data_IF_245631199710
#
_entry.id   IF_245631199710
#
_cell.length_a   1.000
_cell.length_b   1.000
_cell.length_c   1.000
_cell.angle_alpha   90.00
_cell.angle_beta   90.00
_cell.angle_gamma   90.00
#
_symmetry.space_group_name_H-M   'P 1'
#
loop_
_entity.id
_entity.type
_entity.pdbx_description
1 polymer ?
#
# COMPACT_ATOMS: atom_id res chain seq x y z
N UNK A 1 -19.99 -20.95 7.51
CA UNK A 1 -19.16 -21.99 8.17
C UNK A 1 -20.35 -22.90 9.01
N UNK A 2 -19.84 -24.18 8.64
CA UNK A 2 -20.39 -25.25 9.56
C UNK A 2 -19.68 -26.64 10.73
N UNK A 3 -21.30 -26.57 11.70
CA UNK A 3 -20.54 -27.10 13.26
C UNK A 3 -21.49 -27.55 13.53
N UNK A 4 -21.79 -29.34 14.34
CA UNK A 4 -22.85 -29.67 14.66
C UNK A 4 -22.08 -30.01 15.68
N UNK A 5 -23.43 -30.73 17.42
CA UNK A 5 -22.26 -30.90 18.25
C UNK A 5 -22.11 -32.76 18.39
N UNK A 6 -22.82 -33.34 17.61
CA UNK A 6 -22.87 -34.69 17.61
C UNK A 6 -22.99 -35.20 16.35
N UNK A 7 -23.36 -34.77 15.62
CA UNK A 7 -23.37 -34.65 13.75
C UNK A 7 -23.13 -34.52 13.22
N UNK A 8 -22.28 -35.55 11.82
CA UNK A 8 -21.19 -34.78 10.77
C UNK A 8 -22.04 -33.81 10.62
N UNK A 9 -20.57 -32.38 9.97
CA UNK A 9 -20.71 -31.59 9.25
C UNK A 9 -19.55 -31.16 8.14
N UNK A 10 -20.17 -31.09 6.96
CA UNK A 10 -19.11 -30.85 6.11
C UNK A 10 -19.12 -29.27 5.79
N UNK A 11 -17.65 -28.97 4.98
CA UNK A 11 -17.09 -27.87 5.06
C UNK A 11 -16.48 -28.14 3.12
N UNK A 12 -16.66 -27.54 2.68
CA UNK A 12 -16.20 -27.22 1.16
C UNK A 12 -15.99 -26.28 0.69
N UNK A 13 -14.59 -26.14 0.74
CA UNK A 13 -13.86 -24.84 0.16
C UNK A 13 -14.03 -25.20 -1.32
N UNK A 14 -14.74 -23.89 -2.12
CA UNK A 14 -14.22 -24.28 -3.76
C UNK A 14 -13.59 -22.95 -4.01
N UNK A 15 -12.20 -23.29 -4.49
CA UNK A 15 -11.22 -22.32 -5.23
C UNK A 15 -11.64 -21.73 -6.54
N UNK A 16 -11.47 -20.69 -6.04
CA UNK A 16 -11.60 -19.89 -7.78
C UNK A 16 -10.59 -19.48 -8.10
N UNK A 17 -10.38 -19.03 -9.72
CA UNK A 17 -8.95 -18.77 -10.12
C UNK A 17 -8.37 -17.69 -9.93
N UNK A 18 -8.60 -17.40 -8.61
CA UNK A 18 -7.77 -16.13 -8.21
C UNK A 18 -6.03 -16.44 -7.85
N UNK A 19 -4.74 -16.02 -7.96
CA UNK A 19 -3.41 -16.75 -7.51
C UNK A 19 -3.76 -17.21 -5.99
N UNK A 20 -4.29 -16.79 -4.75
CA UNK A 20 -4.48 -17.09 -3.18
C UNK A 20 -5.04 -18.67 -3.98
N UNK A 21 -6.43 -18.65 -3.97
CA UNK A 21 -7.29 -20.17 -3.85
C UNK A 21 -6.68 -21.23 -5.18
N UNK A 22 -5.54 -20.58 -6.23
CA UNK A 22 -4.92 -21.98 -6.83
C UNK A 22 -3.43 -22.47 -6.37
N UNK A 23 -3.08 -21.40 -5.47
CA UNK A 23 -1.74 -21.22 -4.14
C UNK A 23 -1.98 -22.91 -3.64
N UNK A 24 -3.29 -22.27 -2.87
CA UNK A 24 -3.91 -22.94 -1.56
C UNK A 24 -4.29 -24.23 -1.99
N UNK A 25 -4.86 -24.64 -3.42
CA UNK A 25 -5.98 -25.48 -4.15
C UNK A 25 -4.29 -27.02 -4.59
N UNK A 26 -3.07 -26.14 -4.90
CA UNK A 26 -1.67 -27.25 -5.23
C UNK A 26 -1.24 -27.83 -4.50
N UNK A 27 -0.94 -26.69 -2.64
CA UNK A 27 -0.18 -27.26 -1.89
C UNK A 27 -1.67 -27.07 -0.59
N UNK A 28 -2.61 -27.79 -0.11
CA UNK A 28 -3.25 -27.70 0.56
C UNK A 28 -2.64 -27.73 2.19
N UNK A 29 -1.37 -28.68 2.09
CA UNK A 29 -0.39 -28.49 3.58
C UNK A 29 -0.26 -26.94 4.27
N UNK A 30 0.15 -26.13 3.15
CA UNK A 30 -0.15 -25.02 3.37
C UNK A 30 -1.12 -23.93 4.55
N UNK A 31 -2.04 -24.30 4.36
CA UNK A 31 -3.27 -23.59 4.97
C UNK A 31 -3.45 -24.77 6.41
N UNK A 32 -3.31 -25.85 5.80
CA UNK A 32 -3.71 -26.87 6.44
C UNK A 32 -2.63 -27.34 8.10
N UNK A 33 -1.74 -26.94 7.85
CA UNK A 33 -0.03 -26.82 8.45
C UNK A 33 -0.21 -25.73 9.29
N UNK A 34 -0.17 -24.64 8.20
CA UNK A 34 0.08 -23.38 9.04
C UNK A 34 -0.42 -22.88 10.19
N UNK A 35 0.02 -21.78 10.91
CA UNK A 35 -0.29 -21.28 11.99
C UNK A 35 -0.94 -20.08 11.32
N UNK A 36 -2.22 -19.71 12.20
CA UNK A 36 -3.36 -19.24 11.56
C UNK A 36 -2.56 -17.51 12.04
N UNK A 37 -2.73 -16.42 10.93
CA UNK A 37 -2.20 -15.11 10.82
C UNK A 37 -2.02 -14.29 12.50
N UNK A 38 -0.83 -13.59 12.11
CA UNK A 38 -0.99 -12.77 13.30
C UNK A 38 -1.55 -11.23 13.58
N UNK A 39 -2.26 -11.29 14.50
CA UNK A 39 -2.81 -9.72 14.40
C UNK A 39 -1.76 -8.93 14.78
N UNK A 40 -1.37 -7.64 14.30
CA UNK A 40 -0.42 -6.81 14.35
C UNK A 40 -0.70 -5.24 14.83
N UNK A 41 -0.85 -5.07 15.94
CA UNK A 41 -0.95 -3.47 16.24
C UNK A 41 0.05 -2.57 16.30
N UNK A 42 -0.02 -1.23 15.66
CA UNK A 42 0.96 -0.13 15.42
C UNK A 42 0.56 0.52 16.00
N UNK A 43 0.28 0.84 17.66
CA UNK A 43 0.03 1.74 18.53
C UNK A 43 0.65 3.51 18.55
N UNK A 44 1.63 3.17 17.93
CA UNK A 44 2.75 4.10 17.32
C UNK A 44 2.28 5.20 16.46
N UNK A 45 1.21 4.47 15.68
CA UNK A 45 0.84 5.34 14.51
C UNK A 45 0.45 6.73 14.54
N UNK A 46 1.17 7.42 14.04
CA UNK A 46 0.85 9.32 14.12
C UNK A 46 -1.00 9.32 14.48
N UNK A 47 -1.18 8.55 13.17
CA UNK A 47 -2.81 8.99 13.22
C UNK A 47 -3.55 8.23 14.09
N UNK A 48 -3.44 7.64 15.06
CA UNK A 48 -3.74 6.76 16.47
C UNK A 48 -3.24 7.66 17.69
N UNK A 49 -1.99 7.35 17.30
CA UNK A 49 -1.14 8.21 18.90
C UNK A 49 -1.92 9.12 19.38
N UNK A 50 -1.41 9.96 18.08
CA UNK A 50 -1.77 12.05 18.84
C UNK A 50 -3.39 11.99 18.74
N UNK A 51 -4.42 11.37 18.21
CA UNK A 51 -5.66 11.86 18.11
C UNK A 51 -5.98 10.72 20.07
N UNK A 52 -5.17 10.03 20.22
CA UNK A 52 -5.21 9.59 21.57
C UNK A 52 -4.80 9.93 23.02
N UNK A 53 -3.47 10.79 22.43
CA UNK A 53 -2.57 11.57 23.71
C UNK A 53 -3.89 12.99 23.65
N UNK A 54 -4.43 13.46 22.73
CA UNK A 54 -5.42 14.53 22.99
C UNK A 54 -6.28 14.15 23.96
N UNK A 55 -7.22 12.83 23.19
CA UNK A 55 -8.23 12.45 24.19
C UNK A 55 -7.55 12.46 25.97
N UNK A 56 -6.79 11.63 26.16
CA UNK A 56 -5.80 10.98 27.59
C UNK A 56 -5.38 12.51 28.34
N UNK A 57 -4.62 13.73 27.49
CA UNK A 57 -4.24 15.11 27.90
C UNK A 57 -5.70 15.91 28.72
N UNK A 58 -7.05 15.78 27.49
CA UNK A 58 -8.41 15.83 28.11
C UNK A 58 -9.19 15.43 29.39
N UNK A 59 -8.72 14.27 29.63
CA UNK A 59 -9.03 13.33 30.57
C UNK A 59 -8.62 13.68 31.72
N UNK A 60 -6.92 13.60 31.98
CA UNK A 60 -6.02 14.11 32.78
C UNK A 60 -5.14 15.00 32.45
N UNK A 61 -4.15 16.00 33.14
CA UNK A 61 -2.85 16.42 32.62
C UNK A 61 -2.24 16.16 32.43
N UNK A 62 -0.71 15.85 31.59
CA UNK A 62 0.14 14.90 31.56
C UNK A 62 1.39 15.74 32.22
N UNK A 63 2.53 15.27 33.25
CA UNK A 63 3.54 15.73 33.71
C UNK A 63 4.50 15.54 32.32
N UNK A 64 5.59 16.29 33.03
CA UNK A 64 6.77 16.91 31.99
C UNK A 64 7.46 15.26 31.99
N UNK A 65 7.66 14.80 32.90
CA UNK A 65 8.19 13.47 32.53
C UNK A 65 7.44 12.31 32.46
N UNK A 66 6.26 11.91 32.17
CA UNK A 66 5.18 10.90 31.73
C UNK A 66 5.41 10.17 30.67
N UNK A 67 5.34 8.92 30.75
CA UNK A 67 5.81 8.09 29.22
C UNK A 67 4.30 7.53 28.90
N UNK A 68 3.64 7.73 27.73
CA UNK A 68 2.69 7.54 27.05
C UNK A 68 2.39 5.94 25.97
N UNK A 69 2.41 4.91 26.70
CA UNK A 69 2.22 3.76 25.86
C UNK A 69 3.57 3.27 26.07
N UNK A 70 4.35 3.13 24.76
CA UNK A 70 5.64 2.16 24.37
C UNK A 70 6.58 3.56 24.42
N UNK A 71 6.00 4.59 24.30
CA UNK A 71 6.83 6.28 23.60
C UNK A 71 7.89 6.18 25.38
N UNK A 72 9.10 6.89 24.66
CA UNK A 72 10.18 7.05 25.79
C UNK A 72 9.72 8.31 26.25
N UNK A 73 9.88 9.02 27.32
CA UNK A 73 9.44 10.35 28.34
C UNK A 73 9.91 11.16 26.84
N UNK A 74 10.61 11.14 26.80
CA UNK A 74 11.35 12.26 25.73
C UNK A 74 10.29 12.69 24.07
N UNK A 75 10.20 10.88 23.84
CA UNK A 75 9.15 11.01 22.56
C UNK A 75 7.76 11.60 22.81
N UNK A 76 7.28 11.49 24.00
CA UNK A 76 5.90 11.66 24.78
C UNK A 76 6.29 13.11 24.74
N UNK A 77 6.82 13.89 25.36
CA UNK A 77 7.33 15.03 25.56
C UNK A 77 7.13 16.08 24.25
N UNK A 78 7.90 15.20 23.22
CA UNK A 78 8.03 15.91 21.84
C UNK A 78 6.63 16.19 21.29
N UNK A 79 5.73 14.93 21.15
CA UNK A 79 4.24 14.70 21.04
C UNK A 79 3.52 16.17 21.74
N UNK A 80 3.50 16.25 22.87
CA UNK A 80 3.25 17.06 23.66
C UNK A 80 3.02 18.68 23.71
N UNK A 81 4.86 19.19 23.56
CA UNK A 81 4.98 20.24 22.84
C UNK A 81 4.68 20.71 21.51
N UNK A 82 4.71 19.90 20.42
CA UNK A 82 3.75 19.96 19.09
C UNK A 82 2.33 20.52 19.44
N UNK A 83 2.32 19.58 20.22
CA UNK A 83 0.01 19.94 20.73
C UNK A 83 0.54 21.23 21.24
N UNK A 84 1.25 21.75 22.51
CA UNK A 84 1.06 22.57 22.83
C UNK A 84 1.12 23.98 21.65
N UNK A 85 2.28 24.01 20.72
CA UNK A 85 1.97 24.78 19.74
C UNK A 85 1.38 25.05 18.86
N UNK A 86 0.66 23.73 18.30
CA UNK A 86 -0.43 23.72 18.02
C UNK A 86 -1.78 24.57 18.91
N UNK A 87 -1.58 24.80 19.76
CA UNK A 87 -3.06 25.71 20.85
C UNK A 87 -3.50 24.45 21.25
N UNK A 88 -3.73 23.15 21.50
CA UNK A 88 -4.60 22.70 21.58
C UNK A 88 -4.07 21.74 23.13
N UNK A 89 -2.79 22.08 23.52
CA UNK A 89 -2.51 21.72 25.06
C UNK A 89 -1.74 23.38 25.35
N UNK A 90 -1.89 23.90 27.12
CA UNK A 90 -0.95 24.65 27.19
C UNK A 90 -0.04 23.83 28.53
N UNK A 91 1.51 24.73 28.27
CA UNK A 91 2.49 23.76 28.89
C UNK A 91 2.59 24.68 30.28
N UNK A 92 1.99 24.49 31.33
CA UNK A 92 1.92 25.39 32.62
C UNK A 92 3.27 24.67 33.75
N UNK A 93 3.46 25.03 34.97
CA UNK A 93 4.32 24.55 35.81
C UNK A 93 3.92 23.41 36.54
N UNK A 94 2.63 22.48 36.07
CA UNK A 94 2.08 21.32 36.78
C UNK A 94 1.99 20.68 35.17
N UNK A 95 2.60 20.46 34.61
CA UNK A 95 2.85 19.83 33.18
C UNK A 95 2.00 20.48 31.81
N UNK A 96 1.86 19.64 31.76
CA UNK A 96 0.19 19.71 29.77
C UNK A 96 -1.15 19.93 30.33
N UNK A 97 -2.04 21.13 30.23
CA UNK A 97 -3.49 20.75 30.20
C UNK A 97 -4.01 21.29 28.68
N UNK A 98 -5.10 20.69 28.55
CA UNK A 98 -5.75 20.72 27.45
C UNK A 98 -6.71 22.66 28.08
N UNK A 99 -6.65 23.10 26.83
CA UNK A 99 -7.20 24.61 26.47
C UNK A 99 -8.30 24.63 25.56
N UNK A 100 -8.71 23.92 24.95
CA UNK A 100 -9.68 23.92 23.86
C UNK A 100 -11.06 23.80 24.45
N UNK A 101 -12.04 24.02 24.26
CA UNK A 101 -13.53 23.68 24.79
C UNK A 101 -13.93 22.55 23.93
N UNK A 102 -13.19 21.78 23.01
CA UNK A 102 -13.43 20.71 21.74
C UNK A 102 -13.62 19.33 23.24
N UNK A 103 -14.64 18.75 22.78
CA UNK A 103 -14.53 17.01 23.22
C UNK A 103 -13.61 16.57 22.32
N UNK A 104 -12.24 15.95 22.47
CA UNK A 104 -11.68 15.15 21.60
C UNK A 104 -11.86 13.85 21.08
N UNK A 105 -12.90 13.74 21.88
CA UNK A 105 -13.36 12.11 21.98
C UNK A 105 -14.16 11.61 21.27
N UNK A 106 -15.28 13.00 20.24
CA UNK A 106 -15.79 12.64 19.84
C UNK A 106 -15.40 12.87 18.42
N UNK A 107 -14.70 13.20 18.05
CA UNK A 107 -13.98 13.61 16.62
C UNK A 107 -12.52 11.94 16.34
N UNK A 108 -13.04 11.34 17.63
CA UNK A 108 -11.54 9.83 17.42
C UNK A 108 -12.99 8.80 16.69
N UNK A 109 -12.98 7.85 15.98
CA UNK A 109 -13.04 6.62 15.84
C UNK A 109 -11.93 5.97 16.23
N UNK A 110 -12.58 4.39 16.31
CA UNK A 110 -11.64 3.43 17.07
C UNK A 110 -11.87 2.44 16.05
N UNK A 111 -12.60 2.81 14.72
CA UNK A 111 -13.04 1.40 13.78
C UNK A 111 -13.41 1.59 12.69
N UNK A 112 -12.83 3.66 12.18
CA UNK A 112 -12.91 3.98 11.14
C UNK A 112 -11.92 4.78 10.96
N UNK A 113 -11.51 5.51 9.53
CA UNK A 113 -10.89 6.52 8.83
C UNK A 113 -11.36 7.69 9.78
N UNK A 114 -10.86 8.59 9.92
CA UNK A 114 -11.38 9.82 10.96
C UNK A 114 -12.08 10.72 9.60
N UNK A 115 -12.13 10.41 8.61
CA UNK A 115 -13.41 10.95 7.35
C UNK A 115 -14.34 10.14 7.40
N UNK A 116 -15.30 10.74 7.17
CA UNK A 116 -17.01 10.79 6.95
C UNK A 116 -17.13 9.65 5.99
N UNK A 117 -18.11 8.19 5.93
CA UNK A 117 -18.10 7.13 5.24
C UNK A 117 -19.00 8.08 4.28
N UNK A 118 -19.78 7.90 3.06
CA UNK A 118 -20.37 8.12 1.86
C UNK A 118 -21.93 7.62 2.03
N UNK A 119 -23.39 8.27 2.00
CA UNK A 119 -23.97 7.83 2.33
C UNK A 119 -25.10 8.04 0.73
N UNK A 120 -25.49 6.80 0.74
CA UNK A 120 -25.66 6.90 -0.85
C UNK A 120 -27.50 6.90 -1.13
N UNK A 121 -27.84 7.93 -1.38
CA UNK A 121 -29.01 8.66 -1.56
C UNK A 121 -30.01 8.55 -2.81
N UNK A 122 -30.66 7.12 -2.82
CA UNK A 122 -31.61 7.19 -4.27
C UNK A 122 -32.81 8.07 -3.87
N UNK A 123 -32.35 9.07 -5.26
CA UNK A 123 -33.34 10.33 -5.79
C UNK A 123 -34.64 9.66 -6.63
N UNK A 124 -35.66 10.07 -6.26
CA UNK A 124 -36.92 9.33 -6.69
C UNK A 124 -37.12 9.71 -8.42
N UNK A 125 -37.41 9.16 -9.04
CA UNK A 125 -37.66 8.74 -10.61
C UNK A 125 -38.57 9.79 -11.04
N UNK A 126 -38.18 10.71 -12.10
CA UNK A 126 -39.12 12.33 -12.30
C UNK A 126 -40.17 11.92 -12.59
N UNK A 127 -40.45 10.48 -13.35
CA UNK A 127 -41.57 10.04 -14.04
C UNK A 127 -42.75 9.87 -13.13
N UNK A 128 -42.49 9.78 -11.74
CA UNK A 128 -43.44 8.77 -10.65
C UNK A 128 -44.20 10.02 -10.04
N UNK A 129 -45.26 10.88 -10.61
CA UNK A 129 -46.02 11.37 -10.14
C UNK A 129 -46.98 10.72 -9.56
N UNK A 130 -46.84 10.63 -8.39
CA UNK A 130 -47.46 9.97 -7.37
C UNK A 130 -49.13 10.24 -7.47
N UNK A 131 -50.05 9.36 -6.66
CA UNK A 131 -51.33 10.17 -7.08
C UNK A 131 -51.59 11.10 -6.07
N UNK A 132 -50.91 11.85 -5.54
CA UNK A 132 -51.00 13.06 -4.64
C UNK A 132 -49.94 14.09 -5.44
N UNK A 133 -49.61 14.62 -6.01
CA UNK A 133 -48.43 15.44 -6.32
C UNK A 133 -47.49 15.92 -5.51
N UNK A 134 -46.58 15.20 -4.43
CA UNK A 134 -45.73 15.49 -3.86
C UNK A 134 -45.26 14.29 -4.84
N UNK A 135 -43.84 14.66 -5.32
CA UNK A 135 -42.40 13.56 -5.30
C UNK A 135 -42.10 13.13 -4.00
N UNK A 136 -41.78 11.97 -4.55
CA UNK A 136 -41.01 11.04 -3.39
C UNK A 136 -39.78 11.48 -2.46
N UNK A 137 -39.69 11.66 -1.20
CA UNK A 137 -38.60 12.20 -0.65
C UNK A 137 -37.56 10.77 -0.55
N UNK A 138 -36.18 11.90 -1.15
CA UNK A 138 -35.07 10.90 -1.46
C UNK A 138 -35.06 10.11 -0.20
N UNK A 139 -34.37 8.80 -0.47
CA UNK A 139 -33.95 7.84 0.80
C UNK A 139 -32.55 7.67 0.44
N UNK A 140 -32.18 7.60 1.32
CA UNK A 140 -30.73 6.83 2.04
C UNK A 140 -30.81 5.15 2.20
N UNK A 141 -30.46 4.67 1.04
CA UNK A 141 -30.18 3.15 1.16
C UNK A 141 -29.01 2.44 1.21
N UNK A 142 -27.82 3.01 1.33
CA UNK A 142 -26.49 2.58 1.91
C UNK A 142 -25.18 3.47 2.70
N UNK A 143 -24.61 2.91 2.68
CA UNK A 143 -23.76 3.47 3.41
C UNK A 143 -22.29 2.95 2.96
N UNK A 144 -21.11 3.93 2.53
CA UNK A 144 -19.99 3.17 1.71
C UNK A 144 -18.55 3.83 2.33
N UNK A 145 -17.81 3.17 2.89
CA UNK A 145 -16.37 3.58 3.35
C UNK A 145 -15.72 4.80 2.17
N UNK A 146 -15.39 5.61 3.18
CA UNK A 146 -14.72 6.94 2.37
C UNK A 146 -13.68 6.05 1.25
N UNK A 147 -12.73 5.12 1.59
CA UNK A 147 -11.92 4.94 0.60
C UNK A 147 -12.34 3.82 -0.32
N UNK A 148 -13.53 3.62 -0.53
CA UNK A 148 -13.63 2.66 -1.47
C UNK A 148 -15.05 3.26 -1.87
N UNK A 149 -15.69 4.48 -1.99
CA UNK A 149 -16.34 5.33 -2.45
C UNK A 149 -15.89 5.57 -3.91
N UNK A 150 -14.66 6.02 -4.31
CA UNK A 150 -14.19 6.76 -5.43
C UNK A 150 -14.26 5.75 -6.46
N UNK A 151 -14.21 4.52 -5.68
CA UNK A 151 -14.21 3.52 -6.91
C UNK A 151 -15.70 3.02 -7.11
N UNK A 152 -16.56 2.62 -6.28
CA UNK A 152 -17.98 2.36 -6.46
C UNK A 152 -19.04 3.55 -6.72
N UNK A 153 -18.78 4.55 -6.42
CA UNK A 153 -19.75 5.93 -6.31
C UNK A 153 -18.96 6.34 -7.41
N UNK A 154 -18.15 6.29 -8.20
CA UNK A 154 -17.89 7.67 -9.13
C UNK A 154 -18.85 7.85 -10.21
N UNK A 155 -18.63 8.90 -10.94
CA UNK A 155 -19.66 9.36 -11.80
C UNK A 155 -20.07 8.13 -12.74
N UNK A 156 -21.39 8.17 -12.61
CA UNK A 156 -21.76 7.18 -13.82
C UNK A 156 -21.39 5.36 -13.18
N UNK A 157 -20.93 5.15 -12.06
CA UNK A 157 -20.84 3.60 -11.32
C UNK A 157 -22.41 3.38 -11.58
N UNK A 158 -22.29 1.89 -11.91
CA UNK A 158 -23.38 0.94 -11.06
C UNK A 158 -23.11 0.44 -9.93
N UNK A 159 -23.56 0.67 -9.34
CA UNK A 159 -23.82 0.26 -7.77
C UNK A 159 -24.93 -0.70 -7.45
N UNK A 160 -24.20 -1.77 -7.02
CA UNK A 160 -25.03 -2.84 -6.57
C UNK A 160 -25.59 -3.09 -5.60
N UNK A 161 -27.23 -3.33 -4.80
CA UNK A 161 -27.16 -3.81 -3.46
C UNK A 161 -28.49 -4.68 -3.57
N UNK A 162 -27.73 -5.54 -2.63
CA UNK A 162 -29.14 -6.77 -2.64
C UNK A 162 -29.30 -7.52 -4.06
N UNK A 163 -28.72 -7.42 -5.35
CA UNK A 163 -29.36 -7.58 -6.35
C UNK A 163 -30.03 -6.49 -7.18
N UNK A 164 -30.50 -5.35 -6.38
CA UNK A 164 -30.88 -4.28 -7.31
C UNK A 164 -29.76 -3.31 -7.79
N UNK A 165 -29.85 -2.78 -9.02
CA UNK A 165 -28.85 -1.79 -9.88
C UNK A 165 -29.50 -0.11 -9.16
N UNK A 166 -28.08 -0.01 -9.52
CA UNK A 166 -28.25 1.74 -9.27
C UNK A 166 -27.54 2.48 -10.00
N UNK A 167 -27.42 3.66 -10.94
CA UNK A 167 -26.83 4.37 -11.65
C UNK A 167 -26.78 5.48 -10.28
N UNK A 168 -25.12 5.86 -10.37
CA UNK A 168 -24.24 7.06 -9.67
C UNK A 168 -24.89 8.27 -10.75
N UNK A 169 -25.92 8.85 -10.45
CA UNK A 169 -25.71 10.25 -10.87
C UNK A 169 -24.83 11.44 -10.86
N UNK A 170 -23.99 11.66 -9.14
CA UNK A 170 -23.35 12.45 -8.69
C UNK A 170 -22.86 12.16 -7.76
N UNK A 171 -21.49 12.07 -7.64
CA UNK A 171 -20.93 11.91 -6.17
C UNK A 171 -20.41 13.40 -5.52
N UNK A 172 -20.91 13.89 -4.45
CA UNK A 172 -20.74 14.80 -3.53
C UNK A 172 -19.84 14.48 -2.33
N UNK A 173 -18.03 14.81 -2.54
CA UNK A 173 -17.17 14.73 -2.04
C UNK A 173 -17.56 15.69 -0.45
N UNK A 174 -18.36 17.12 -1.04
CA UNK A 174 -17.75 17.72 0.17
C UNK A 174 -18.77 17.41 1.36
N UNK A 175 -20.03 16.65 1.21
CA UNK A 175 -21.36 16.57 1.36
C UNK A 175 -21.17 14.80 2.34
N UNK A 176 -20.05 14.32 1.73
CA UNK A 176 -20.05 12.82 1.25
C UNK A 176 -21.86 12.09 1.40
N UNK A 177 -21.96 12.70 0.23
CA UNK A 177 -23.64 11.80 -0.60
C UNK A 177 -23.30 11.38 -1.66
N UNK A 178 -23.86 9.70 -2.65
CA UNK A 178 -23.46 9.54 -3.59
C UNK A 178 -25.30 9.69 -4.15
N UNK A 179 -25.74 10.27 -4.88
CA UNK A 179 -27.05 10.73 -5.80
C UNK A 179 -27.08 9.57 -6.75
N UNK A 180 -28.17 8.58 -6.55
CA UNK A 180 -28.11 7.45 -7.26
C UNK A 180 -29.58 7.08 -7.96
N UNK A 181 -30.06 7.00 -8.98
CA UNK A 181 -31.13 6.42 -9.27
C UNK A 181 -31.13 4.83 -9.65
N UNK A 182 -32.83 4.28 -9.63
CA UNK A 182 -32.80 2.51 -9.71
C UNK A 182 -32.61 2.30 -11.24
N UNK A 183 -31.98 1.53 -11.69
CA UNK A 183 -32.14 1.22 -13.34
C UNK A 183 -31.94 -0.40 -13.41
N UNK A 184 -32.12 -1.03 -14.47
CA UNK A 184 -31.95 -1.66 -14.78
C UNK A 184 -31.43 -2.25 -16.02
N UNK A 185 -29.87 -3.11 -15.91
CA UNK A 185 -29.08 -2.81 -17.17
C UNK A 185 -28.13 -4.48 -16.87
N UNK A 186 -27.58 -5.21 -18.03
CA UNK A 186 -27.36 -5.94 -18.22
C UNK A 186 -25.32 -5.98 -18.00
N UNK A 187 -25.38 -4.72 -17.38
CA UNK A 187 -23.51 -4.70 -17.27
C UNK A 187 -23.54 -4.11 -15.99
N UNK A 188 -22.18 -3.97 -15.26
CA UNK A 188 -21.70 -3.36 -14.11
C UNK A 188 -20.29 -2.79 -14.50
N UNK A 189 -19.81 -1.99 -13.42
CA UNK A 189 -18.89 -0.92 -13.61
C UNK A 189 -17.28 -1.75 -13.11
N UNK A 190 -16.77 -0.91 -13.77
CA UNK A 190 -14.90 -1.37 -12.34
C UNK A 190 -14.20 -0.06 -12.97
N UNK A 191 -14.18 0.35 -11.86
CA UNK A 191 -13.14 1.56 -11.83
C UNK A 191 -11.66 1.38 -12.66
N UNK A 192 -11.38 2.41 -12.93
CA UNK A 192 -9.46 2.57 -13.29
C UNK A 192 -8.91 2.98 -12.58
N UNK A 193 -7.66 2.67 -11.60
CA UNK A 193 -7.60 3.27 -10.61
C UNK A 193 -6.19 3.49 -10.91
N UNK A 194 -5.48 4.35 -11.16
CA UNK A 194 -3.86 5.16 -11.34
C UNK A 194 -3.46 5.42 -9.64
N UNK A 195 -2.97 4.20 -9.48
CA UNK A 195 -1.51 4.43 -7.96
C UNK A 195 -0.54 4.90 -8.53
N UNK A 196 0.23 5.99 -7.70
CA UNK A 196 1.79 7.12 -7.65
C UNK A 196 1.85 6.83 -6.22
N UNK A 197 3.33 6.11 -6.30
CA UNK A 197 4.10 6.27 -5.16
C UNK A 197 5.15 7.51 -5.18
N UNK A 198 5.15 8.10 -3.97
CA UNK A 198 6.26 8.73 -3.67
C UNK A 198 7.46 8.65 -2.65
N UNK A 199 8.09 8.36 -2.58
CA UNK A 199 8.90 8.17 -1.52
C UNK A 199 9.27 9.49 -0.69
N UNK A 200 9.08 9.37 0.75
CA UNK A 200 9.01 10.47 1.57
C UNK A 200 10.85 10.48 2.26
N UNK A 201 10.46 9.00 3.11
CA UNK A 201 12.02 8.98 3.87
C UNK A 201 12.09 7.57 3.93
N UNK A 202 13.05 6.88 4.26
CA UNK A 202 13.87 6.04 3.88
C UNK A 202 14.55 5.29 5.36
N UNK A 203 13.60 4.64 5.78
CA UNK A 203 13.81 4.02 7.50
C UNK A 203 14.95 3.21 7.53
N UNK A 204 14.78 1.94 6.78
CA UNK A 204 15.39 1.05 6.33
C UNK A 204 15.72 0.45 4.82
N UNK A 205 17.31 -0.17 4.81
CA UNK A 205 17.82 -1.12 3.86
C UNK A 205 18.17 -0.10 2.98
N UNK A 206 19.12 -0.58 1.91
CA UNK A 206 19.97 0.48 0.88
C UNK A 206 19.99 -0.58 -0.24
N UNK A 207 19.74 0.25 -1.84
CA UNK A 207 20.33 -0.62 -3.30
C UNK A 207 18.44 -1.09 -3.37
N UNK A 208 18.57 -2.71 -3.62
CA UNK A 208 17.49 -3.24 -3.52
C UNK A 208 16.63 -3.50 -3.95
N UNK A 209 16.34 -3.63 -1.96
CA UNK A 209 15.26 -3.27 -1.49
C UNK A 209 15.53 -2.19 -0.14
N UNK A 210 14.41 -1.74 0.27
CA UNK A 210 13.77 -0.12 1.12
C UNK A 210 12.75 -0.64 2.00
N UNK A 211 12.45 0.21 2.98
CA UNK A 211 11.56 0.49 3.69
C UNK A 211 11.56 1.61 4.30
N UNK A 212 10.19 2.45 4.17
CA UNK A 212 10.15 3.73 4.94
C UNK A 212 8.73 4.21 4.41
N UNK A 213 8.70 5.42 4.61
CA UNK A 213 7.53 6.33 4.78
C UNK A 213 7.32 6.66 3.15
N UNK A 214 5.90 6.54 2.56
CA UNK A 214 5.77 7.14 1.20
C UNK A 214 4.23 7.95 1.15
N UNK A 215 4.27 8.69 0.32
CA UNK A 215 2.90 9.26 -0.42
C UNK A 215 2.36 8.74 -1.55
N UNK A 216 1.17 8.18 -1.34
CA UNK A 216 0.19 7.50 -2.31
C UNK A 216 -0.88 8.42 -2.68
N UNK A 217 -0.31 8.55 -4.15
CA UNK A 217 -1.71 9.10 -4.68
C UNK A 217 -2.50 8.40 -5.55
N UNK A 218 -3.74 7.61 -5.34
CA UNK A 218 -4.71 7.17 -6.00
C UNK A 218 -5.80 8.29 -6.80
N UNK A 219 -6.00 7.96 -7.89
CA UNK A 219 -7.03 8.69 -8.90
C UNK A 219 -7.48 7.77 -9.77
N UNK A 220 -8.84 7.79 -9.69
CA UNK A 220 -10.22 7.47 -10.52
C UNK A 220 -9.87 7.97 -12.11
N UNK A 221 -9.28 7.17 -13.30
CA UNK A 221 -9.09 8.02 -14.08
C UNK A 221 -10.02 7.90 -15.50
N UNK A 222 -11.15 6.85 -14.80
CA UNK A 222 -12.61 6.30 -15.72
C UNK A 222 -12.59 4.67 -15.15
N UNK A 223 -13.62 4.15 -16.06
CA UNK A 223 -14.06 3.06 -15.61
C UNK A 223 -14.24 1.56 -17.03
N UNK A 224 -14.71 0.80 -16.87
CA UNK A 224 -15.00 -0.48 -17.74
C UNK A 224 -16.47 -0.60 -17.59
N UNK A 225 -17.48 -0.73 -18.43
CA UNK A 225 -18.33 -1.81 -18.35
C UNK A 225 -18.32 -2.97 -18.97
N UNK A 226 -18.75 -3.59 -17.80
CA UNK A 226 -18.67 -5.24 -18.31
C UNK A 226 -19.69 -5.69 -18.34
N UNK A 227 -20.28 -6.39 -19.25
CA UNK A 227 -21.44 -7.29 -19.30
C UNK A 227 -21.60 -8.34 -17.86
N UNK A 228 -22.88 -8.32 -17.09
CA UNK A 228 -23.12 -9.71 -16.16
C UNK A 228 -22.70 -10.50 -16.33
N UNK A 229 -22.97 -11.48 -17.81
CA UNK A 229 -23.28 -12.96 -17.74
C UNK A 229 -21.95 -13.53 -18.51
N UNK A 230 -21.64 -12.49 -19.47
CA UNK A 230 -20.52 -12.54 -20.27
C UNK A 230 -18.94 -12.56 -19.94
N UNK A 231 -19.09 -11.47 -18.72
CA UNK A 231 -17.86 -11.27 -18.41
C UNK A 231 -16.97 -10.04 -19.78
N UNK A 232 -17.48 -10.25 -20.65
CA UNK A 232 -17.24 -9.04 -22.06
C UNK A 232 -17.08 -7.80 -21.39
N UNK A 233 -15.83 -7.03 -21.68
CA UNK A 233 -16.01 -5.84 -21.88
C UNK A 233 -16.95 -5.18 -23.34
N UNK A 234 -17.64 -4.52 -22.66
CA UNK A 234 -18.44 -3.40 -23.72
C UNK A 234 -18.15 -2.13 -23.72
N UNK A 235 -17.72 -1.42 -23.10
CA UNK A 235 -17.49 -0.44 -23.15
C UNK A 235 -16.49 0.59 -22.02
N UNK A 236 -16.01 1.53 -22.10
CA UNK A 236 -15.23 2.36 -21.24
C UNK A 236 -16.04 4.24 -21.02
N UNK A 237 -16.09 4.79 -19.78
CA UNK A 237 -16.36 5.55 -19.51
C UNK A 237 -14.87 6.50 -18.89
N UNK A 238 -15.15 7.77 -19.05
CA UNK A 238 -14.11 8.75 -18.21
C UNK A 238 -14.78 9.40 -16.99
N UNK A 239 -13.60 9.64 -16.09
CA UNK A 239 -14.48 10.02 -14.68
C UNK A 239 -12.99 11.06 -14.47
N UNK A 240 -13.82 12.14 -13.52
CA UNK A 240 -12.83 13.58 -12.90
C UNK A 240 -13.07 13.41 -11.73
N UNK A 241 -12.85 12.17 -11.06
CA UNK A 241 -12.66 12.47 -9.52
C UNK A 241 -11.34 13.29 -8.92
N UNK A 242 -11.74 13.47 -7.93
CA UNK A 242 -10.25 14.29 -7.20
C UNK A 242 -9.28 13.22 -6.64
N UNK A 243 -8.07 13.25 -7.00
CA UNK A 243 -6.72 12.60 -6.41
C UNK A 243 -7.22 11.94 -4.56
N UNK A 244 -6.92 11.16 -4.32
CA UNK A 244 -6.96 10.72 -2.87
C UNK A 244 -5.59 10.62 -2.82
N UNK A 245 -5.14 11.22 -1.90
CA UNK A 245 -3.40 10.73 -0.61
C UNK A 245 -3.85 10.50 0.63
N UNK A 246 -2.67 9.42 0.67
CA UNK A 246 -2.06 8.68 2.20
C UNK A 246 -0.92 8.76 1.85
N UNK A 247 -0.70 9.09 3.34
CA UNK A 247 0.95 8.68 3.76
C UNK A 247 1.03 7.93 5.01
N UNK A 248 1.61 6.51 3.98
CA UNK A 248 2.02 5.07 5.16
C UNK A 248 3.50 4.44 5.18
N UNK A 249 3.62 3.11 5.03
CA UNK A 249 4.41 2.84 4.93
C UNK A 249 4.78 2.11 3.63
N UNK A 250 5.73 1.35 3.16
CA UNK A 250 5.90 0.83 1.85
C UNK A 250 7.31 -0.21 2.11
N UNK A 251 7.29 -1.11 1.58
CA UNK A 251 8.43 -1.77 0.93
C UNK A 251 8.56 -1.78 -0.38
N UNK A 252 9.53 -1.00 -0.61
CA UNK A 252 10.16 -1.02 -2.13
C UNK A 252 11.63 -1.78 -2.65
N UNK A 253 11.27 -2.75 -3.65
CA UNK A 253 12.04 -2.99 -4.40
C UNK A 253 12.49 -2.85 -5.78
N UNK A 254 13.62 -2.43 -5.78
CA UNK A 254 14.55 -1.68 -6.81
C UNK A 254 15.38 -2.38 -7.49
N UNK A 255 15.50 -2.43 -9.15
CA UNK A 255 16.42 -3.41 -9.79
C UNK A 255 17.52 -1.74 -10.24
N UNK A 256 18.76 -1.79 -9.99
CA UNK A 256 19.59 -1.11 -10.25
C UNK A 256 19.95 -1.12 -11.99
N UNK A 257 19.95 0.05 -12.89
CA UNK A 257 20.18 0.30 -14.06
C UNK A 257 21.13 -0.84 -14.70
N UNK A 258 22.34 -1.01 -14.28
CA UNK A 258 23.29 -2.16 -14.51
C UNK A 258 22.42 -3.74 -15.12
N UNK A 259 21.56 -3.84 -13.74
CA UNK A 259 21.32 -4.86 -13.54
C UNK A 259 19.96 -5.45 -15.04
N UNK A 260 19.47 -4.22 -14.87
CA UNK A 260 18.12 -3.98 -16.38
C UNK A 260 19.00 -4.01 -17.46
N UNK A 261 20.19 -3.68 -17.49
CA UNK A 261 20.76 -3.21 -18.92
C UNK A 261 21.52 -4.54 -19.27
N UNK A 262 21.43 -5.45 -18.12
CA UNK A 262 22.61 -7.39 -18.73
C UNK A 262 20.98 -8.17 -18.81
N UNK A 263 19.94 -7.81 -18.79
CA UNK A 263 18.63 -8.35 -19.31
C UNK A 263 18.89 -8.61 -20.70
N UNK A 264 19.32 -6.98 -21.74
CA UNK A 264 19.06 -6.95 -22.70
C UNK A 264 17.85 -7.05 -22.90
N UNK A 265 16.36 -6.52 -22.79
CA UNK A 265 15.50 -5.96 -22.96
C UNK A 265 15.17 -4.76 -23.52
N UNK A 266 13.99 -4.91 -23.66
CA UNK A 266 13.52 -3.14 -24.13
C UNK A 266 12.65 -2.88 -22.88
N UNK A 267 12.36 -1.49 -23.12
CA UNK A 267 11.72 -0.56 -21.76
C UNK A 267 10.44 -1.50 -21.44
N UNK A 268 9.90 -1.57 -22.64
CA UNK A 268 8.69 -2.18 -22.86
C UNK A 268 8.48 -3.63 -21.83
N UNK A 269 9.44 -4.59 -22.16
CA UNK A 269 9.40 -5.96 -21.86
C UNK A 269 9.84 -5.76 -20.24
N UNK A 270 10.89 -5.01 -19.71
CA UNK A 270 11.25 -4.24 -18.29
C UNK A 270 10.05 -4.19 -18.00
N UNK A 271 9.30 -3.32 -18.27
CA UNK A 271 7.73 -2.88 -17.64
C UNK A 271 6.43 -3.93 -17.58
N UNK A 272 6.35 -4.73 -18.31
CA UNK A 272 5.48 -5.67 -18.69
C UNK A 272 5.72 -6.83 -17.93
N UNK A 273 7.36 -7.01 -17.45
CA UNK A 273 7.22 -8.05 -16.76
C UNK A 273 7.61 -7.59 -15.33
N UNK A 274 7.50 -6.25 -14.72
CA UNK A 274 7.48 -5.67 -13.95
C UNK A 274 6.62 -5.56 -13.08
N UNK A 275 5.42 -5.77 -14.30
CA UNK A 275 3.86 -5.44 -13.99
C UNK A 275 3.23 -7.12 -13.41
N UNK A 276 4.03 -7.91 -13.67
CA UNK A 276 3.70 -8.97 -14.03
C UNK A 276 4.17 -10.09 -12.18
N UNK A 277 5.16 -9.43 -12.50
CA UNK A 277 6.22 -9.69 -11.07
C UNK A 277 5.55 -8.71 -9.93
N UNK A 278 5.44 -7.81 -10.09
CA UNK A 278 4.16 -7.33 -9.06
C UNK A 278 3.69 -7.55 -8.83
N UNK A 279 2.36 -8.10 -9.10
CA UNK A 279 0.91 -8.86 -8.93
C UNK A 279 1.50 -10.29 -8.73
N UNK A 280 2.53 -10.84 -9.12
CA UNK A 280 2.78 -12.52 -8.30
C UNK A 280 3.52 -12.19 -6.74
N UNK A 281 4.21 -10.70 -6.50
CA UNK A 281 4.30 -10.05 -5.54
C UNK A 281 3.66 -10.04 -4.51
N UNK A 282 2.29 -9.16 -4.57
CA UNK A 282 1.27 -8.93 -3.68
C UNK A 282 0.49 -10.13 -3.38
N UNK A 283 0.39 -10.86 -4.26
CA UNK A 283 -0.04 -11.95 -3.85
C UNK A 283 0.63 -13.03 -3.03
N UNK A 284 1.80 -13.01 -3.30
CA UNK A 284 2.81 -14.07 -2.26
C UNK A 284 2.54 -13.44 -1.21
N UNK A 285 2.70 -11.87 -0.95
CA UNK A 285 2.48 -10.91 0.41
C UNK A 285 1.47 -11.25 0.97
N UNK A 286 0.28 -11.21 0.92
CA UNK A 286 -0.99 -11.68 1.16
C UNK A 286 -0.60 -12.55 1.94
N UNK A 287 -0.26 -13.92 1.24
CA UNK A 287 -0.09 -15.36 1.88
C UNK A 287 0.88 -15.70 2.76
N UNK A 288 2.29 -14.46 2.78
CA UNK A 288 3.49 -14.86 3.18
C UNK A 288 2.68 -13.93 5.06
N UNK A 289 1.87 -12.90 4.92
CA UNK A 289 1.28 -12.49 6.07
C UNK A 289 0.28 -12.83 6.30
N UNK A 290 -0.46 -14.12 5.61
CA UNK A 290 -2.10 -14.38 5.97
C UNK A 290 -3.04 -13.21 5.95
N UNK A 291 -2.40 -11.89 5.14
CA UNK A 291 -3.11 -11.00 5.46
C UNK A 291 -4.74 -11.27 4.25
N UNK A 292 -5.56 -10.36 4.15
CA UNK A 292 -6.41 -9.93 3.13
C UNK A 292 -5.32 -8.81 1.96
N UNK A 293 -5.77 -9.49 0.87
CA UNK A 293 -5.40 -8.88 -0.50
C UNK A 293 -5.60 -7.34 -0.60
N UNK A 294 -6.57 -6.17 -0.07
CA UNK A 294 -6.94 -5.49 -0.04
C UNK A 294 -5.90 -4.83 1.24
N UNK A 295 -5.82 -5.21 2.13
CA UNK A 295 -4.97 -4.48 3.25
C UNK A 295 -4.02 -3.96 2.91
N UNK A 296 -3.02 -4.81 1.36
CA UNK A 296 -1.62 -4.32 1.36
C UNK A 296 -2.33 -3.41 -0.29
N UNK A 297 -1.51 -2.92 -0.68
CA UNK A 297 -1.48 -1.83 -1.80
C UNK A 297 -0.44 -2.30 -2.73
N UNK A 298 -0.41 -1.62 -4.09
CA UNK A 298 0.75 -2.12 -5.27
C UNK A 298 1.35 -0.66 -6.12
N UNK A 299 1.93 -0.78 -6.11
CA UNK A 299 2.39 0.32 -7.40
C UNK A 299 3.71 0.06 -8.15
N UNK A 300 4.08 0.44 -9.43
CA UNK A 300 5.25 0.29 -9.97
C UNK A 300 5.43 1.72 -10.06
N UNK A 301 7.13 2.12 -10.31
CA UNK A 301 7.55 3.35 -10.89
C UNK A 301 8.87 3.28 -10.71
N UNK A 302 9.72 4.60 -10.49
CA UNK A 302 10.78 4.81 -9.56
C UNK A 302 10.84 5.48 -8.02
N UNK A 303 11.74 4.89 -7.53
CA UNK A 303 11.78 5.69 -6.02
C UNK A 303 12.19 6.79 -5.79
N UNK A 304 12.80 7.33 -7.30
CA UNK A 304 13.22 9.02 -7.61
C UNK A 304 11.60 9.38 -8.15
N UNK A 305 10.58 9.18 -8.07
CA UNK A 305 9.18 9.65 -8.86
C UNK A 305 9.56 10.12 -10.11
N UNK A 306 11.12 9.73 -10.90
CA UNK A 306 11.23 10.15 -12.28
C UNK A 306 10.34 9.34 -13.23
N UNK A 307 9.41 8.17 -13.26
CA UNK A 307 8.59 7.31 -13.99
C UNK A 307 7.57 6.84 -13.32
N UNK A 308 6.11 6.43 -13.95
CA UNK A 308 4.82 5.86 -13.48
C UNK A 308 4.64 5.16 -14.57
N UNK A 309 3.85 4.06 -14.50
CA UNK A 309 2.92 3.38 -15.45
C UNK A 309 1.65 4.51 -16.01
N UNK A 310 1.20 4.75 -16.96
CA UNK A 310 0.45 5.21 -17.30
C UNK A 310 -0.72 4.43 -17.97
N UNK A 311 -1.88 3.90 -17.67
CA UNK A 311 -2.87 2.97 -17.79
C UNK A 311 -4.17 4.47 -18.49
N UNK A 312 -3.87 4.32 -19.86
CA UNK A 312 -5.09 4.84 -20.48
C UNK A 312 -5.74 4.50 -21.82
N UNK A 313 -6.99 4.92 -22.23
CA UNK A 313 -7.38 4.52 -23.56
C UNK A 313 -6.67 4.13 -24.54
N UNK A 314 -5.98 2.97 -24.62
CA UNK A 314 -5.43 2.68 -25.56
C UNK A 314 -3.90 2.58 -25.38
N UNK A 315 -3.75 3.30 -24.53
CA UNK A 315 -2.34 3.90 -23.84
C UNK A 315 -1.80 3.30 -22.69
N UNK A 316 -0.76 2.34 -23.47
CA UNK A 316 0.32 1.47 -22.19
C UNK A 316 1.45 2.51 -22.10
N UNK A 317 1.83 2.93 -21.44
CA UNK A 317 3.37 3.86 -21.61
C UNK A 317 3.28 4.18 -20.21
N UNK A 318 4.68 4.68 -20.04
CA UNK A 318 5.39 5.03 -19.22
C UNK A 318 5.26 6.79 -19.28
N UNK A 319 4.87 7.19 -18.09
CA UNK A 319 4.27 8.22 -17.76
C UNK A 319 6.04 8.99 -16.76
N UNK A 320 6.06 10.51 -16.87
CA UNK A 320 7.11 10.61 -15.66
C UNK A 320 7.28 12.05 -15.69
N UNK A 321 7.29 12.33 -14.24
CA UNK A 321 7.34 14.31 -14.14
C UNK A 321 6.37 14.92 -14.53
N UNK A 322 6.73 16.44 -14.51
CA UNK A 322 6.41 17.23 -15.88
C UNK A 322 6.97 16.80 -17.55
N UNK A 323 7.87 16.19 -17.62
CA UNK A 323 8.56 15.64 -18.76
C UNK A 323 8.33 14.33 -19.81
N UNK A 324 8.07 13.96 -20.57
CA UNK A 324 7.72 12.50 -20.88
C UNK A 324 9.45 11.61 -20.64
N UNK A 325 9.19 10.77 -20.22
CA UNK A 325 10.39 9.96 -19.90
C UNK A 325 11.14 9.63 -21.10
N UNK A 326 12.42 9.85 -21.43
CA UNK A 326 12.99 9.34 -22.76
C UNK A 326 13.19 8.14 -22.64
N UNK A 327 12.34 7.21 -23.69
CA UNK A 327 12.55 5.44 -23.55
C UNK A 327 14.23 5.02 -23.51
N UNK A 328 15.13 5.77 -24.02
CA UNK A 328 16.23 5.11 -23.66
C UNK A 328 17.45 5.58 -22.95
N UNK A 329 16.47 6.79 -21.91
CA UNK A 329 16.83 6.57 -20.82
C UNK A 329 17.74 5.05 -19.49
N UNK A 330 18.68 5.49 -19.19
CA UNK A 330 18.68 4.17 -18.20
C UNK A 330 17.52 4.57 -16.92
N UNK A 331 16.73 3.37 -16.74
CA UNK A 331 15.29 3.66 -15.59
C UNK A 331 15.83 2.69 -14.81
N UNK A 332 15.10 2.54 -13.45
CA UNK A 332 15.13 1.68 -12.28
C UNK A 332 13.75 0.85 -12.34
N UNK A 333 13.53 -0.08 -12.26
CA UNK A 333 12.12 -0.41 -12.22
C UNK A 333 12.00 -1.11 -10.84
N UNK A 334 11.40 0.19 -9.90
CA UNK A 334 10.58 -0.21 -8.40
C UNK A 334 9.06 -0.97 -8.36
N UNK A 335 9.22 -2.13 -7.72
CA UNK A 335 7.70 -2.32 -7.10
C UNK A 335 7.37 -1.65 -5.53
N UNK A 336 6.48 -1.19 -5.70
CA UNK A 336 5.98 -0.99 -4.45
C UNK A 336 5.01 -1.78 -3.69
N UNK A 337 5.08 -2.03 -2.44
CA UNK A 337 3.87 -2.78 -1.62
C UNK A 337 3.88 -2.22 -0.34
N UNK A 338 3.08 -1.36 0.02
CA UNK A 338 2.36 -0.58 1.45
C UNK A 338 1.32 -1.08 1.35
N UNK A 339 1.07 -0.42 2.81
CA UNK A 339 0.18 -0.79 3.86
C UNK A 339 -1.30 0.41 3.22
N UNK A 340 -2.55 -0.77 3.42
CA UNK A 340 -3.55 0.32 2.30
C UNK A 340 -4.16 0.96 3.61
N UNK A 341 -3.21 1.67 4.95
CA UNK A 341 -3.97 2.15 6.02
C UNK A 341 -3.04 3.51 6.04
N UNK A 342 -4.11 4.54 6.82
CA UNK A 342 -2.92 5.87 7.10
C UNK A 342 -2.03 5.46 8.24
N UNK A 343 -0.89 6.08 7.84
CA UNK A 343 0.26 5.59 9.10
C UNK A 343 0.82 4.41 8.65
N UNK A 344 0.23 3.76 8.15
CA UNK A 344 0.81 2.56 8.00
C UNK A 344 0.21 1.40 9.59
N UNK A 345 0.31 -0.32 9.33
CA UNK A 345 -0.03 -0.76 10.25
C UNK A 345 1.29 -2.26 10.54
N UNK A 346 2.32 -1.83 9.94
CA UNK A 346 2.65 -2.69 10.19
C UNK A 346 3.39 -3.75 9.06
N UNK A 347 2.87 -4.04 8.45
CA UNK A 347 2.73 -5.15 7.14
C UNK A 347 3.95 -4.99 6.05
N UNK A 348 4.16 -3.89 5.68
CA UNK A 348 5.50 -3.35 4.97
C UNK A 348 6.38 -3.73 5.48
N UNK A 349 6.55 -2.86 6.58
CA UNK A 349 7.88 -3.61 7.73
C UNK A 349 7.80 -5.04 7.78
N UNK A 350 7.25 -5.44 8.36
CA UNK A 350 7.62 -7.24 7.88
C UNK A 350 7.60 -7.58 6.76
N UNK A 351 6.98 -7.55 5.36
CA UNK A 351 7.65 -7.83 4.27
C UNK A 351 9.17 -7.62 3.97
N UNK A 352 9.59 -6.48 4.59
CA UNK A 352 11.01 -6.04 4.31
C UNK A 352 11.97 -6.94 4.86
N UNK A 353 11.40 -7.34 6.57
CA UNK A 353 12.15 -8.34 7.14
C UNK A 353 11.95 -9.48 6.54
N UNK A 354 10.97 -10.14 5.78
CA UNK A 354 10.60 -11.49 4.93
C UNK A 354 10.98 -11.38 3.61
N UNK A 355 11.67 -10.34 3.07
CA UNK A 355 12.01 -9.93 1.81
C UNK A 355 12.15 -10.99 1.12
N UNK A 356 13.68 -11.88 1.52
CA UNK A 356 14.12 -13.11 1.13
C UNK A 356 13.30 -14.48 0.76
N UNK A 357 12.40 -14.14 1.72
CA UNK A 357 11.50 -15.60 1.67
C UNK A 357 10.18 -15.15 0.66
N UNK A 358 9.42 -13.76 0.82
CA UNK A 358 8.55 -13.07 -0.65
C UNK A 358 9.10 -13.34 -1.79
N UNK A 359 10.42 -13.25 -2.18
CA UNK A 359 10.98 -12.97 -3.25
C UNK A 359 11.36 -14.95 -3.94
N UNK A 360 11.51 -15.50 -2.51
CA UNK A 360 11.59 -17.27 -3.13
C UNK A 360 10.33 -17.61 -3.27
N UNK A 361 9.46 -17.53 -2.18
CA UNK A 361 8.31 -18.11 -2.60
C UNK A 361 7.56 -17.36 -3.91
N UNK A 362 7.32 -15.82 -4.43
CA UNK A 362 7.37 -15.47 -5.86
C UNK A 362 7.25 -16.22 -6.60
N UNK A 363 8.65 -16.30 -6.57
CA UNK A 363 9.64 -17.47 -8.02
C UNK A 363 8.95 -18.75 -8.00
N UNK A 364 8.70 -19.47 -6.98
CA UNK A 364 8.41 -20.29 -6.68
C UNK A 364 6.90 -20.51 -7.55
N UNK A 365 6.19 -19.84 -6.66
CA UNK A 365 4.76 -19.68 -7.15
C UNK A 365 4.68 -19.31 -8.95
N UNK A 366 5.68 -18.70 -9.25
CA UNK A 366 6.06 -18.49 -10.87
C UNK A 366 6.64 -19.46 -11.21
N UNK A 367 7.03 -20.27 -11.25
CA UNK A 367 7.49 -21.44 -11.49
C UNK A 367 6.58 -22.79 -11.60
N UNK A 368 6.17 -22.87 -10.64
CA UNK A 368 5.10 -24.32 -10.34
C UNK A 368 3.83 -23.85 -11.09
N UNK A 369 3.39 -22.90 -11.23
CA UNK A 369 1.65 -22.25 -12.08
C UNK A 369 2.35 -23.20 -13.43
N UNK A 370 1.11 -23.67 -14.32
CA UNK A 370 1.49 -24.73 -15.58
C UNK A 370 0.84 -23.69 -16.98
N UNK A 371 0.92 -22.17 -16.29
CA UNK A 371 -0.01 -21.88 -17.50
C UNK A 371 0.99 -20.99 -18.17
N UNK A 372 1.10 -20.89 -19.61
CA UNK A 372 1.85 -20.12 -20.32
C UNK A 372 1.77 -19.02 -20.95
N UNK A 373 0.63 -18.10 -20.88
CA UNK A 373 0.63 -17.22 -20.38
C UNK A 373 0.47 -15.64 -19.64
N UNK A 374 0.31 -16.46 -18.77
CA UNK A 374 -0.19 -16.18 -16.91
C UNK A 374 -1.58 -16.72 -16.85
N UNK A 375 -1.63 -17.06 -15.85
CA UNK A 375 -3.17 -16.98 -15.38
C UNK A 375 -3.66 -16.03 -14.08
N UNK A 376 -4.59 -15.68 -13.48
CA UNK A 376 -5.26 -14.97 -12.51
C UNK A 376 -4.41 -15.45 -11.13
N UNK A 377 -4.29 -17.17 -10.92
CA UNK A 377 -3.14 -17.79 -10.15
C UNK A 377 -1.82 -17.62 -10.10
N UNK A 378 -0.94 -16.45 -10.95
CA UNK A 378 0.41 -16.15 -10.91
C UNK A 378 0.28 -14.42 -11.18
N UNK A 379 0.38 -14.24 -12.49
CA UNK A 379 0.81 -12.84 -13.08
C UNK A 379 -0.28 -12.25 -13.51
N UNK A 380 -1.41 -12.58 -13.43
CA UNK A 380 -2.48 -12.53 -14.07
C UNK A 380 -3.01 -12.90 -15.72
N UNK A 381 -4.30 -13.04 -16.54
CA UNK A 381 -4.61 -13.32 -17.78
C UNK A 381 -3.64 -12.51 -18.81
N UNK A 382 -3.67 -12.33 -19.71
CA UNK A 382 -3.80 -11.69 -20.84
C UNK A 382 -2.03 -10.80 -20.81
N UNK A 383 -1.14 -11.79 -20.31
CA UNK A 383 -0.58 -10.32 -20.35
C UNK A 383 0.88 -11.20 -21.78
N UNK A 384 0.73 -11.61 -22.26
CA UNK A 384 1.46 -12.42 -23.23
C UNK A 384 2.35 -13.82 -22.80
N UNK A 385 2.58 -14.51 -24.32
CA UNK A 385 3.43 -16.08 -23.97
C UNK A 385 4.68 -15.71 -22.78
N UNK A 386 5.45 -14.57 -23.14
CA UNK A 386 7.08 -14.43 -22.43
C UNK A 386 7.10 -13.86 -21.23
N UNK A 387 5.52 -12.98 -20.88
CA UNK A 387 5.79 -12.06 -19.50
C UNK A 387 6.36 -12.65 -18.14
N UNK A 388 5.38 -14.52 -18.32
CA UNK A 388 5.34 -15.37 -16.75
C UNK A 388 7.00 -15.51 -16.58
N UNK A 389 7.60 -16.21 -17.49
CA UNK A 389 9.19 -16.56 -17.96
C UNK A 389 10.11 -15.06 -17.97
N UNK A 390 9.68 -13.86 -17.83
CA UNK A 390 10.35 -13.29 -17.81
C UNK A 390 9.77 -12.15 -16.30
N UNK A 391 9.12 -12.49 -15.61
CA UNK A 391 8.72 -11.92 -14.40
C UNK A 391 9.63 -13.13 -13.19
N UNK A 392 9.70 -14.51 -13.68
CA UNK A 392 10.31 -15.25 -12.81
C UNK A 392 12.11 -14.86 -13.16
N UNK A 393 12.57 -14.34 -14.40
CA UNK A 393 13.62 -13.79 -14.68
C UNK A 393 14.38 -12.42 -13.56
N UNK A 394 13.03 -11.73 -13.54
CA UNK A 394 13.25 -10.64 -12.72
C UNK A 394 13.13 -10.83 -10.96
N UNK A 395 12.56 -11.72 -10.90
CA UNK A 395 12.39 -12.28 -8.95
C UNK A 395 13.52 -13.30 -8.95
N UNK A 396 14.04 -13.65 -10.44
CA UNK A 396 15.44 -14.11 -9.77
C UNK A 396 16.98 -12.84 -9.42
N UNK A 397 16.42 -12.20 -10.80
CA UNK A 397 17.96 -11.05 -10.84
C UNK A 397 17.47 -10.49 -9.27
N UNK A 398 15.91 -9.41 -8.89
CA UNK A 398 16.16 -9.24 -7.45
C UNK A 398 16.72 -10.37 -6.48
N UNK A 399 16.44 -11.13 -6.08
CA UNK A 399 17.28 -11.99 -4.98
C UNK A 399 18.94 -12.10 -5.41
N UNK A 400 19.53 -12.20 -6.62
CA UNK A 400 20.92 -11.68 -6.86
C UNK A 400 21.55 -10.90 -6.16
N UNK A 401 20.31 -9.67 -6.65
CA UNK A 401 20.67 -8.30 -6.11
C UNK A 401 20.65 -8.24 -4.46
N UNK A 402 19.95 -8.93 -3.74
CA UNK A 402 19.75 -8.68 -2.48
C UNK A 402 20.78 -9.29 -2.00
N UNK A 403 20.66 -10.78 -1.87
CA UNK A 403 22.08 -11.51 -1.95
C UNK A 403 23.43 -10.48 -1.94
N UNK A 404 23.69 -9.95 -3.01
CA UNK A 404 25.06 -8.76 -3.22
C UNK A 404 24.98 -8.26 -1.62
N UNK A 405 23.90 -7.70 -1.79
CA UNK A 405 23.92 -6.47 -1.04
C UNK A 405 24.43 -7.09 1.06
N UNK A 406 23.53 -8.17 1.00
CA UNK A 406 23.37 -8.43 2.09
C UNK A 406 25.19 -9.29 2.34
N UNK A 407 25.56 -9.89 1.19
CA UNK A 407 26.97 -9.76 1.19
C UNK A 407 27.99 -8.76 1.49
N UNK A 408 27.97 -7.40 0.93
CA UNK A 408 28.85 -6.42 0.96
C UNK A 408 28.58 -6.03 2.31
N UNK A 409 27.06 -5.95 3.10
CA UNK A 409 27.02 -5.18 4.66
C UNK A 409 27.62 -6.03 5.77
N UNK A 410 27.99 -7.06 5.10
CA UNK A 410 28.99 -8.49 6.14
C UNK A 410 30.17 -8.45 5.63
N UNK A 411 30.78 -7.98 4.94
CA UNK A 411 31.54 -7.48 4.37
C UNK A 411 32.31 -6.21 5.01
N UNK A 412 31.50 -4.99 5.02
CA UNK A 412 31.84 -3.69 5.95
C UNK A 412 31.48 -4.19 7.37
N UNK A 413 30.94 -4.75 8.27
CA UNK A 413 30.73 -4.98 9.54
C UNK A 413 31.88 -5.78 10.04
N UNK A 414 32.62 -6.66 9.03
CA UNK A 414 33.52 -7.53 9.05
C UNK A 414 35.00 -7.11 8.99
N UNK A 415 34.99 -5.59 8.42
CA UNK A 415 36.52 -4.78 8.20
C UNK A 415 36.58 -4.20 9.57
N UNK A 416 38.03 -4.42 10.34
CA UNK A 416 38.29 -4.57 11.64
C UNK A 416 38.40 -2.95 11.91
N UNK A 417 37.61 -2.10 12.60
CA UNK A 417 38.28 -0.95 13.29
C UNK A 417 39.37 -0.57 13.40
N UNK A 418 40.02 -0.42 12.83
CA UNK A 418 41.98 0.16 12.89
C UNK A 418 42.51 0.94 12.53
N UNK A 419 42.32 1.90 13.18
CA UNK A 419 43.36 2.88 13.18
C UNK A 419 44.09 3.07 14.76
N UNK A 420 44.79 2.21 15.12
CA UNK A 420 45.71 2.22 16.26
C UNK A 420 46.72 2.96 15.94
N UNK A 421 46.44 4.56 16.10
CA UNK A 421 47.46 5.61 16.03
C UNK A 421 49.19 4.83 16.60
N UNK A 422 49.75 4.63 15.71
CA UNK A 422 51.32 4.21 16.10
C UNK A 422 51.62 5.65 16.31
N UNK A 423 51.97 5.99 18.07
CA UNK A 423 53.12 7.09 18.26
C UNK A 423 54.33 6.80 18.11
N UNK A 424 54.97 7.30 17.22
CA UNK A 424 56.27 7.38 16.84
C UNK A 424 56.70 7.92 17.85
N UNK A 425 58.11 7.36 18.28
CA UNK A 425 58.76 8.06 19.95
C UNK A 425 59.24 8.95 19.24
N UNK A 426 58.91 10.25 19.53
CA UNK A 426 60.32 11.39 19.81
C UNK A 426 61.63 11.02 19.79
N UNK A 427 62.44 10.84 18.92
CA UNK A 427 64.13 10.65 18.92
C UNK A 427 64.45 12.32 19.94
N UNK A 428 64.72 12.11 21.21
CA UNK A 428 65.24 13.00 22.17
C UNK A 428 66.61 13.32 21.61
N UNK A 429 67.10 13.99 21.36
CA UNK A 429 68.62 14.59 21.10
C UNK A 429 69.49 14.56 22.21
N UNK A 430 70.80 13.49 21.88
CA UNK A 430 71.87 13.82 23.18
C UNK A 430 72.74 13.41 22.47
N UNK A 431 74.05 14.35 22.48
CA UNK A 431 75.76 13.92 22.67
C UNK A 431 76.23 14.42 20.86
N UNK A 432 76.84 15.61 21.06
CA UNK A 432 77.62 16.09 20.94
C UNK A 432 79.61 15.52 21.13
N UNK A 433 80.41 15.44 20.73
CA UNK A 433 81.51 15.69 21.05
C UNK A 433 82.28 16.76 20.27
N UNK A 434 82.61 17.64 21.29
CA UNK A 434 83.96 18.60 20.76
C UNK A 434 85.29 17.71 20.38
N UNK A 435 85.94 18.43 19.20
CA UNK A 435 87.12 19.23 19.41
C UNK A 435 87.92 19.63 17.81
N UNK A 436 88.20 20.99 17.82
CA UNK A 436 88.71 21.83 16.65
C UNK A 436 89.91 21.79 17.07
N UNK A 437 91.31 21.86 16.19
CA UNK A 437 91.29 22.69 15.16
C UNK A 437 91.40 22.27 13.87
#
# INVERSE_FOLDING_TARGET
>A
RAGRRLTPSLAVLVACSEPLDQFVAGDPSYLLGRRPEHARVEPDNPSILVPHLKCAAYELPFDENERYGELAEDETREVLDALADARLLHRGERGYHHVSDAYPAAQVSLRGPVDENFLVVEEPRASGVGAAGAAPAPRIIAEVDYDDAPQDLHDHAIYQLEGRQYQVLRLDHDNHKAYVEAVEVDYYTTALLQTRVRVLERASGTGCASHGEVHVLDRVVGFKKIKLHTHENIGYGDVSEPDREMHTTALWLTLEPRDVLALGWTAAEVTGATMALSRALHSAAALLLMSERRDLGRAMGDARSSWFPVAGRGAKGLGGGDAPPDPRAPFSPTVFLFDRYRGGIGLAERLFDERHDLLARTRAMLERCECDEGCPGCVGPGQGVLIKRRAAKLAERFEQALGRELLAQRALEAQPLFGDARVQPHASSADAPREAP
#
